data_IF_922512056167
#
_entry.id   IF_922512056167
#
_cell.length_a   1.000
_cell.length_b   1.000
_cell.length_c   1.000
_cell.angle_alpha   90.00
_cell.angle_beta   90.00
_cell.angle_gamma   90.00
#
_symmetry.space_group_name_H-M   'P 1'
#
loop_
_entity.id
_entity.type
_entity.pdbx_description
1 polymer ?
#
# COMPACT_ATOMS: atom_id res chain seq x y z
N UNK A 1 -11.53 13.54 8.69
CA UNK A 1 -10.14 12.98 8.64
C UNK A 1 -10.88 11.83 7.31
N UNK A 2 -9.43 12.08 6.07
CA UNK A 2 -9.71 11.00 5.08
C UNK A 2 -8.56 9.72 5.63
N UNK A 3 -9.49 9.03 5.78
CA UNK A 3 -8.10 7.73 6.04
C UNK A 3 -7.21 7.44 4.70
N UNK A 4 -6.52 6.38 5.55
CA UNK A 4 -5.12 6.34 4.53
C UNK A 4 -5.08 6.02 3.06
N UNK A 5 -6.43 5.19 3.07
CA UNK A 5 -6.84 4.52 1.67
C UNK A 5 -7.56 5.50 0.96
N UNK A 6 -7.83 6.42 1.26
CA UNK A 6 -8.93 7.48 0.75
C UNK A 6 -7.73 8.72 0.21
N UNK A 7 -6.95 8.69 1.47
CA UNK A 7 -5.71 9.85 1.00
C UNK A 7 -5.00 8.78 -0.04
N UNK A 8 -4.73 7.45 -0.39
CA UNK A 8 -4.07 6.89 -1.13
C UNK A 8 -4.84 7.08 -2.86
N UNK A 9 -5.95 7.15 -2.72
CA UNK A 9 -7.02 6.99 -3.96
C UNK A 9 -7.45 9.00 -4.42
N UNK A 10 -7.09 9.65 -3.02
CA UNK A 10 -6.77 10.72 -4.07
C UNK A 10 -5.88 11.46 -4.80
N UNK A 11 -4.69 10.72 -4.19
CA UNK A 11 -3.52 10.83 -4.79
C UNK A 11 -3.06 10.38 -6.58
N UNK A 12 -3.99 9.43 -6.00
CA UNK A 12 -4.83 8.25 -7.75
C UNK A 12 -4.93 9.64 -8.81
N UNK A 13 -6.11 10.20 -7.97
CA UNK A 13 -7.15 11.20 -9.14
C UNK A 13 -6.42 12.15 -9.39
N UNK A 14 -5.45 13.22 -8.53
CA UNK A 14 -4.94 14.39 -8.45
C UNK A 14 -3.61 14.08 -7.97
N UNK A 15 -3.06 13.24 -8.99
CA UNK A 15 -1.24 13.24 -8.23
C UNK A 15 -0.26 14.63 -8.70
N UNK A 16 -0.56 15.57 -9.37
CA UNK A 16 0.18 16.68 -9.39
C UNK A 16 0.09 17.47 -8.58
N UNK A 17 -1.41 17.36 -7.38
CA UNK A 17 -1.90 18.31 -6.32
C UNK A 17 -0.79 17.65 -5.32
N UNK A 18 -0.37 16.31 -5.01
CA UNK A 18 0.21 15.79 -3.94
C UNK A 18 1.22 15.45 -3.97
N UNK A 19 2.13 15.42 -5.09
CA UNK A 19 3.81 14.62 -5.44
C UNK A 19 3.97 15.43 -6.46
N UNK A 20 3.55 16.63 -6.48
CA UNK A 20 3.79 17.57 -7.87
C UNK A 20 4.04 17.11 -8.98
N UNK A 21 5.14 15.81 -9.36
CA UNK A 21 5.12 14.79 -10.28
C UNK A 21 4.55 13.06 -9.38
N UNK A 22 3.84 12.66 -10.58
CA UNK A 22 3.61 11.53 -10.83
C UNK A 22 4.62 10.23 -10.76
N UNK A 23 5.40 10.19 -9.68
CA UNK A 23 6.53 8.98 -9.70
C UNK A 23 6.45 8.09 -8.89
N UNK A 24 5.90 6.82 -8.47
CA UNK A 24 6.72 5.78 -7.61
C UNK A 24 7.59 6.65 -6.28
N UNK A 25 8.56 7.06 -6.55
CA UNK A 25 9.49 7.45 -5.92
C UNK A 25 8.94 8.90 -4.94
N UNK A 26 8.65 9.70 -5.32
CA UNK A 26 7.53 10.39 -4.69
C UNK A 26 6.50 9.55 -3.97
N UNK A 27 5.45 8.99 -4.60
CA UNK A 27 4.06 8.56 -3.50
C UNK A 27 4.76 7.83 -2.25
N UNK A 28 6.43 6.90 -2.44
CA UNK A 28 6.62 6.23 -1.96
C UNK A 28 7.24 7.37 -0.43
N UNK A 29 7.79 8.64 -0.97
CA UNK A 29 8.25 9.24 0.09
C UNK A 29 7.11 10.09 0.79
N UNK A 30 5.81 10.85 0.33
CA UNK A 30 4.78 11.25 0.94
C UNK A 30 3.83 10.74 1.97
N UNK A 31 3.82 8.91 1.06
CA UNK A 31 3.59 8.12 2.11
C UNK A 31 4.26 8.38 3.67
N UNK A 32 5.65 7.66 3.28
CA UNK A 32 6.62 7.86 4.46
C UNK A 32 6.62 9.00 5.39
N UNK A 33 6.46 10.35 5.34
CA UNK A 33 6.29 11.65 5.47
C UNK A 33 4.56 11.81 6.34
N UNK A 34 3.63 10.74 5.95
CA UNK A 34 2.95 11.28 6.50
C UNK A 34 2.44 10.11 7.38
N UNK A 35 3.15 9.07 7.76
CA UNK A 35 3.37 7.86 8.65
C UNK A 35 4.43 8.71 9.61
N UNK A 36 5.10 9.19 9.32
CA UNK A 36 6.49 9.85 9.89
C UNK A 36 5.70 10.67 11.06
N UNK A 37 4.69 11.99 10.05
CA UNK A 37 3.95 13.17 10.78
C UNK A 37 3.16 12.27 11.96
N UNK A 38 2.27 11.50 11.79
CA UNK A 38 1.51 10.77 12.71
C UNK A 38 2.31 10.38 14.18
N UNK A 39 3.42 9.50 13.84
CA UNK A 39 4.11 8.94 14.78
C UNK A 39 4.80 9.87 15.60
N UNK A 40 5.35 11.27 14.92
CA UNK A 40 6.15 12.62 15.45
C UNK A 40 5.24 13.22 16.69
N UNK A 41 3.66 13.07 16.03
CA UNK A 41 2.12 13.54 16.68
C UNK A 41 1.78 12.94 17.95
N UNK A 42 2.58 11.05 17.67
CA UNK A 42 1.95 10.46 18.63
C UNK A 42 0.45 10.01 18.33
N UNK A 43 0.14 10.13 16.75
CA UNK A 43 -1.24 9.80 16.86
C UNK A 43 -1.50 8.24 16.29
N UNK A 44 -2.05 7.30 16.74
CA UNK A 44 -2.23 6.10 16.62
C UNK A 44 -2.02 5.69 15.19
N UNK A 45 -1.87 4.41 14.90
CA UNK A 45 -2.03 4.05 14.06
C UNK A 45 -3.57 3.61 13.62
N UNK A 46 -4.63 3.99 12.67
CA UNK A 46 -5.91 3.28 12.28
C UNK A 46 -5.55 1.85 11.63
N UNK A 47 -6.61 1.04 11.71
CA UNK A 47 -6.49 -0.30 10.91
C UNK A 47 -6.01 -0.14 9.93
N UNK A 48 -6.13 0.86 8.82
CA UNK A 48 -5.85 0.90 7.44
C UNK A 48 -4.22 1.18 7.44
N UNK A 49 -3.62 1.88 8.21
CA UNK A 49 -1.97 2.05 8.40
C UNK A 49 -1.63 0.61 8.77
N UNK A 50 -1.98 -0.27 9.93
CA UNK A 50 -1.67 -1.42 10.37
C UNK A 50 -1.92 -2.44 9.05
N UNK A 51 -2.25 -2.40 8.63
CA UNK A 51 -2.56 -3.25 7.42
C UNK A 51 -1.91 -3.18 6.05
N UNK A 52 -1.58 -1.27 6.08
CA UNK A 52 -0.83 -1.42 4.65
C UNK A 52 0.63 -1.57 5.17
N UNK A 53 1.09 -1.96 6.39
CA UNK A 53 2.56 -2.02 6.79
C UNK A 53 2.95 -3.53 6.19
N UNK A 54 2.17 -4.26 6.16
CA UNK A 54 2.31 -5.63 5.59
C UNK A 54 2.37 -5.62 3.93
N UNK A 55 2.34 -4.01 3.46
CA UNK A 55 2.06 -3.90 1.52
C UNK A 55 3.64 -4.22 1.29
N UNK A 56 4.43 -4.23 2.27
CA UNK A 56 5.77 -4.46 2.05
C UNK A 56 6.22 -5.79 1.83
N UNK A 57 5.91 -6.88 2.74
CA UNK A 57 5.93 -8.22 2.71
C UNK A 57 5.31 -8.61 1.44
N UNK A 58 4.52 -8.30 1.45
CA UNK A 58 2.91 -8.94 0.14
C UNK A 58 3.97 -8.35 -1.15
N UNK A 59 4.40 -7.45 -1.58
CA UNK A 59 5.28 -7.07 -2.55
C UNK A 59 6.63 -8.56 -2.83
N UNK A 60 7.48 -8.49 -1.90
CA UNK A 60 8.09 -9.07 -1.99
C UNK A 60 7.88 -10.54 -2.60
N UNK A 61 7.05 -10.88 -1.30
CA UNK A 61 6.13 -12.36 -1.55
C UNK A 61 5.61 -12.52 -3.24
N UNK A 62 5.00 -11.77 -3.63
CA UNK A 62 4.78 -11.48 -4.88
C UNK A 62 5.60 -11.50 -6.45
N UNK A 63 6.53 -11.08 -6.23
CA UNK A 63 7.56 -11.02 -7.71
C UNK A 63 8.86 -11.81 -6.54
N UNK A 64 8.77 -12.37 -5.65
CA UNK A 64 9.83 -13.50 -5.17
C UNK A 64 11.25 -12.99 -4.99
N UNK A 65 11.41 -11.62 -4.53
CA UNK A 65 12.04 -10.85 -4.20
C UNK A 65 12.99 -10.33 -2.96
N UNK A 66 13.97 -10.78 -2.93
CA UNK A 66 14.53 -10.40 -1.41
C UNK A 66 14.23 -9.20 -0.44
N UNK A 67 14.66 -9.63 0.91
CA UNK A 67 14.08 -8.16 1.65
C UNK A 67 14.66 -6.92 1.64
N UNK A 68 15.83 -6.80 0.58
CA UNK A 68 16.58 -5.45 0.83
C UNK A 68 16.28 -4.51 -0.02
N UNK A 69 14.95 -4.81 -0.93
CA UNK A 69 14.47 -3.81 -1.65
C UNK A 69 13.10 -3.55 -0.67
N UNK A 70 12.88 -2.26 -0.81
CA UNK A 70 11.43 -1.43 -0.91
C UNK A 70 10.61 -1.97 -1.97
N UNK A 71 9.26 -1.70 -1.56
CA UNK A 71 8.45 -2.10 -2.36
C UNK A 71 8.03 -1.22 -3.72
N UNK A 72 8.76 0.61 -3.60
CA UNK A 72 8.50 1.13 -5.15
C UNK A 72 10.00 0.71 -5.42
N UNK A 73 10.75 0.00 -5.66
CA UNK A 73 11.80 -0.27 -6.18
C UNK A 73 11.63 -1.25 -6.30
N UNK A 74 11.23 -2.37 -6.07
CA UNK A 74 10.65 -3.54 -6.94
C UNK A 74 9.67 -3.19 -8.08
N UNK A 75 8.69 -2.48 -7.50
CA UNK A 75 7.77 -2.21 -8.34
C UNK A 75 8.23 -1.62 -10.21
N UNK A 76 9.21 -0.77 -9.53
CA UNK A 76 9.99 -0.31 -10.41
C UNK A 76 11.01 -0.90 -11.51
N UNK A 77 11.99 -1.86 -10.88
CA UNK A 77 12.62 -2.54 -11.44
C UNK A 77 11.79 -3.41 -12.71
N UNK A 78 10.60 -3.75 -12.47
CA UNK A 78 9.77 -4.88 -13.49
C UNK A 78 8.63 -3.55 -14.00
N UNK A 79 9.27 -2.19 -13.61
CA UNK A 79 8.37 -1.47 -14.80
C UNK A 79 9.55 -0.65 -15.95
N UNK A 80 8.77 -0.01 -16.84
CA UNK A 80 9.94 0.64 -17.64
C UNK A 80 9.61 2.11 -17.62
N UNK A 81 9.36 2.80 -16.38
CA UNK A 81 9.99 3.81 -16.51
C UNK A 81 8.94 4.44 -14.24
N UNK A 82 8.94 5.23 -14.25
CA UNK A 82 8.79 5.85 -12.98
C UNK A 82 7.41 5.92 -13.00
N UNK A 83 6.78 6.30 -14.28
CA UNK A 83 5.23 7.07 -14.13
C UNK A 83 4.32 5.34 -14.39
N UNK A 84 5.22 4.71 -15.10
CA UNK A 84 4.35 3.41 -15.52
C UNK A 84 4.37 2.48 -14.02
N UNK A 85 5.80 2.46 -12.98
CA UNK A 85 5.77 1.95 -11.97
C UNK A 85 4.81 2.92 -11.04
N UNK A 86 4.15 3.91 -11.26
CA UNK A 86 3.73 4.77 -9.89
C UNK A 86 1.76 4.40 -10.76
N UNK A 87 2.03 4.22 -11.88
CA UNK A 87 -0.08 3.32 -12.27
C UNK A 87 0.14 1.78 -11.46
N UNK A 88 1.20 0.78 -12.10
CA UNK A 88 1.58 -0.44 -11.36
C UNK A 88 0.75 -0.22 -9.80
N UNK A 89 1.72 0.20 -9.34
CA UNK A 89 1.58 0.75 -7.50
C UNK A 89 0.03 0.37 -7.39
N UNK A 90 -0.98 1.63 -7.82
CA UNK A 90 -2.86 1.11 -8.07
C UNK A 90 -3.17 0.19 -8.24
N UNK A 91 -2.57 -1.05 -8.95
CA UNK A 91 -3.24 -2.19 -9.38
C UNK A 91 -2.72 -2.68 -8.24
N UNK A 92 -1.69 -2.95 -7.72
CA UNK A 92 -1.10 -4.03 -6.99
C UNK A 92 -1.99 -3.23 -5.29
N UNK A 93 -1.95 -2.40 -5.13
CA UNK A 93 -2.37 -1.54 -4.05
C UNK A 93 -4.12 -2.34 -4.31
N UNK A 94 -4.93 -2.25 -5.20
CA UNK A 94 -6.19 -3.12 -5.32
C UNK A 94 -6.33 -4.34 -4.95
N UNK A 95 -5.29 -5.18 -5.75
CA UNK A 95 -5.52 -6.09 -5.51
C UNK A 95 -4.54 -6.52 -4.12
N UNK A 96 -3.64 -5.89 -3.55
CA UNK A 96 -3.23 -6.16 -1.91
C UNK A 96 -4.76 -5.90 -0.90
N UNK A 97 -5.55 -5.21 -1.06
CA UNK A 97 -6.65 -4.73 -0.15
C UNK A 97 -7.97 -5.45 -0.42
N UNK A 98 -7.99 -6.23 -1.66
CA UNK A 98 -8.96 -7.26 -2.30
C UNK A 98 -8.29 -8.65 -1.35
N UNK A 99 -7.22 -8.90 -1.23
CA UNK A 99 -6.40 -10.09 -1.14
C UNK A 99 -7.22 -10.16 0.73
N UNK A 100 -7.14 -8.83 1.65
CA UNK A 100 -7.22 -9.47 2.88
C UNK A 100 -8.56 -9.90 2.90
N UNK A 101 -9.61 -8.81 2.15
CA UNK A 101 -11.20 -9.45 2.15
C UNK A 101 -11.40 -10.87 1.70
N UNK A 102 -10.84 -11.80 0.85
CA UNK A 102 -10.81 -12.86 0.27
C UNK A 102 -10.17 -14.07 2.36
N UNK A 103 -9.02 -13.68 2.71
CA UNK A 103 -8.50 -14.21 3.82
C UNK A 103 -9.99 -13.71 5.36
N UNK A 104 -10.09 -12.33 5.29
CA UNK A 104 -10.87 -12.22 6.55
C UNK A 104 -12.62 -13.03 6.55
N UNK A 105 -13.18 -13.67 5.03
CA UNK A 105 -14.17 -14.41 4.63
C UNK A 105 -14.09 -15.96 5.04
N UNK A 106 -12.63 -16.33 4.46
CA UNK A 106 -12.42 -17.92 4.86
C UNK A 106 -11.77 -18.44 5.86
N UNK A 107 -11.50 -17.35 7.33
CA UNK A 107 -11.65 -17.55 8.78
C UNK A 107 -13.42 -17.33 9.12
N UNK A 108 -14.05 -17.12 8.89
CA UNK A 108 -15.62 -17.01 9.10
C UNK A 108 -16.17 -18.46 8.53
N UNK A 109 -15.59 -18.86 7.75
CA UNK A 109 -16.31 -20.00 7.38
C UNK A 109 -15.85 -21.28 8.39
N UNK A 110 -14.54 -21.35 8.83
CA UNK A 110 -14.20 -22.47 9.82
C UNK A 110 -14.66 -22.60 11.04
N UNK A 111 -15.61 -21.51 11.90
CA UNK A 111 -16.23 -21.74 12.96
C UNK A 111 -17.68 -22.17 13.18
N UNK A 112 -18.29 -23.36 12.33
CA UNK A 112 -18.47 -23.65 12.63
C UNK A 112 -19.14 -24.93 13.71
N UNK A 113 -19.28 -24.66 15.16
CA UNK A 113 -19.36 -25.99 15.72
C UNK A 113 -20.23 -26.98 15.37
N UNK A 114 -20.08 -28.27 15.13
CA UNK A 114 -20.69 -29.32 14.93
C UNK A 114 -21.04 -29.42 16.24
N UNK A 115 -22.22 -29.52 15.79
CA UNK A 115 -23.11 -30.39 17.12
C UNK A 115 -22.55 -31.62 17.95
#
# INVERSE_FOLDING_TARGET
>A
MFDLYDLIRNIQKRPAMYLGKATIANLRTFIAGYSFARRQMQISQTSQEQEFSGFQTWIQQKYNVAYNQTWDQIILFFSKDENTAFEEFFKLFDEFTQTDSISKQQENVQHFPVL
#
